data_IF_208340493642
#
_entry.id   IF_208340493642
#
_cell.length_a   1.000
_cell.length_b   1.000
_cell.length_c   1.000
_cell.angle_alpha   90.00
_cell.angle_beta   90.00
_cell.angle_gamma   90.00
#
_symmetry.space_group_name_H-M   'P 1'
#
loop_
_entity.id
_entity.type
_entity.pdbx_description
1 polymer ?
#
# COMPACT_ATOMS: atom_id res chain seq x y z
N UNK A 1 -15.15 -16.91 1.22
CA UNK A 1 -14.32 -16.31 -0.05
C UNK A 1 -13.15 -15.59 0.54
N UNK A 2 -11.85 -16.44 0.27
CA UNK A 2 -10.45 -16.59 0.41
C UNK A 2 -10.23 -14.56 -0.36
N UNK A 3 -9.54 -13.92 0.99
CA UNK A 3 -9.28 -12.63 0.77
C UNK A 3 -8.51 -12.43 -0.18
N UNK A 4 -8.22 -11.63 -1.51
CA UNK A 4 -7.28 -11.59 -1.99
C UNK A 4 -6.38 -10.80 -1.46
N UNK A 5 -4.92 -11.21 -1.83
CA UNK A 5 -3.51 -10.98 -0.81
C UNK A 5 -2.68 -9.82 -1.49
N UNK A 6 -2.06 -9.06 -1.17
CA UNK A 6 -1.05 -8.14 -2.17
C UNK A 6 0.15 -9.19 -2.27
N UNK A 7 0.56 -9.53 -1.40
CA UNK A 7 1.56 -10.59 -1.24
C UNK A 7 2.85 -9.61 -2.20
N UNK A 8 3.80 -10.23 -2.64
CA UNK A 8 4.72 -9.29 -3.26
C UNK A 8 4.05 -8.35 -4.41
N UNK A 9 2.73 -8.42 -4.89
CA UNK A 9 2.54 -7.57 -5.66
C UNK A 9 2.77 -5.80 -5.27
N UNK A 10 2.85 -4.96 -6.63
CA UNK A 10 2.79 -3.83 -5.98
C UNK A 10 1.02 -3.70 -6.10
N UNK A 11 1.41 -2.06 -4.83
CA UNK A 11 -0.20 -1.39 -4.46
C UNK A 11 -1.41 -1.52 -5.81
N UNK A 12 -0.83 -0.96 -7.39
CA UNK A 12 -1.53 -0.83 -8.52
C UNK A 12 -1.69 -1.84 -8.84
N UNK A 13 -1.15 -3.58 -9.11
CA UNK A 13 -1.27 -4.37 -9.22
C UNK A 13 -2.25 -5.07 -8.50
N UNK A 14 -2.26 -4.90 -7.40
CA UNK A 14 -3.49 -5.52 -6.51
C UNK A 14 -4.62 -5.13 -6.29
N UNK A 15 -4.61 -3.23 -6.71
CA UNK A 15 -5.98 -2.68 -6.89
C UNK A 15 -6.57 -3.23 -8.04
N UNK A 16 -5.78 -3.36 -9.22
CA UNK A 16 -6.14 -4.11 -10.26
C UNK A 16 -6.93 -5.44 -10.33
N UNK A 17 -6.51 -6.43 -9.50
CA UNK A 17 -6.71 -7.76 -9.50
C UNK A 17 -8.07 -7.32 -8.59
N UNK A 18 -7.93 -6.73 -7.34
CA UNK A 18 -9.52 -6.06 -6.61
C UNK A 18 -10.56 -5.73 -7.27
N UNK A 19 -10.07 -4.85 -8.24
CA UNK A 19 -10.98 -4.32 -8.92
C UNK A 19 -11.85 -5.56 -10.31
N UNK A 20 -10.88 -6.18 -10.30
CA UNK A 20 -11.10 -6.98 -11.29
C UNK A 20 -12.15 -8.08 -10.82
N UNK A 21 -11.65 -8.66 -9.55
CA UNK A 21 -12.75 -9.03 -8.67
C UNK A 21 -13.93 -8.71 -8.22
N UNK A 22 -14.03 -7.56 -8.16
CA UNK A 22 -15.22 -6.55 -7.69
C UNK A 22 -16.40 -6.88 -8.86
N UNK A 23 -15.59 -6.63 -9.97
CA UNK A 23 -16.56 -6.30 -11.08
C UNK A 23 -16.80 -7.95 -11.69
N UNK A 24 -16.57 -8.87 -11.48
CA UNK A 24 -16.52 -10.30 -12.05
C UNK A 24 -17.96 -10.29 -11.09
N UNK A 25 -17.29 -10.56 -9.51
CA UNK A 25 -18.84 -10.58 -8.38
C UNK A 25 -20.09 -9.93 -9.05
N UNK A 26 -20.07 -8.15 -9.79
CA UNK A 26 -20.98 -7.89 -9.88
C UNK A 26 -21.78 -8.22 -11.21
N UNK A 27 -20.88 -8.63 -12.30
CA UNK A 27 -21.21 -9.15 -13.31
C UNK A 27 -22.11 -10.80 -13.63
N UNK A 28 -21.83 -11.39 -12.20
CA UNK A 28 -23.35 -12.59 -12.04
C UNK A 28 -24.16 -11.72 -10.70
N UNK A 29 -24.67 -10.79 -10.78
CA UNK A 29 -25.12 -9.92 -9.72
C UNK A 29 -24.90 -9.81 -8.25
N UNK A 30 -23.63 -10.12 -8.21
CA UNK A 30 -23.16 -10.05 -6.80
C UNK A 30 -22.56 -8.92 -5.94
N UNK A 31 -22.68 -7.38 -5.79
CA UNK A 31 -22.68 -6.39 -6.16
C UNK A 31 -22.24 -6.16 -4.58
N UNK A 32 -21.02 -5.89 -4.65
CA UNK A 32 -19.93 -5.60 -3.44
C UNK A 32 -20.15 -4.45 -2.74
N UNK A 33 -21.16 -4.17 -1.10
CA UNK A 33 -20.85 -2.49 -0.88
C UNK A 33 -19.82 -2.04 -0.84
N UNK A 34 -19.82 -0.73 -0.74
CA UNK A 34 -18.36 0.34 -0.80
C UNK A 34 -18.10 0.32 0.32
N UNK A 35 -18.47 -0.26 1.44
CA UNK A 35 -17.95 -0.37 3.02
C UNK A 35 -16.74 -1.23 2.85
N UNK A 36 -18.01 -3.04 2.06
CA UNK A 36 -17.35 -4.14 2.02
C UNK A 36 -15.72 -4.12 1.11
N UNK A 37 -16.00 -3.44 -0.08
CA UNK A 37 -15.17 -3.39 -0.95
C UNK A 37 -13.56 -2.92 -0.41
N UNK A 38 -13.78 -1.68 0.52
CA UNK A 38 -12.67 -1.00 1.44
C UNK A 38 -12.29 -1.71 2.63
N UNK A 39 -13.30 -2.73 2.85
CA UNK A 39 -12.70 -3.27 4.08
C UNK A 39 -11.71 -4.76 3.46
N UNK A 40 -12.51 -5.22 2.69
CA UNK A 40 -12.21 -6.32 1.78
C UNK A 40 -10.22 -5.80 1.13
N UNK A 41 -10.23 -5.01 0.68
CA UNK A 41 -9.14 -4.50 0.08
C UNK A 41 -8.27 -4.20 1.17
N UNK A 42 -8.39 -3.32 2.04
CA UNK A 42 -7.51 -3.39 3.49
C UNK A 42 -7.35 -4.26 4.17
N UNK A 43 -8.05 -5.65 4.23
CA UNK A 43 -7.67 -6.84 5.05
C UNK A 43 -6.95 -7.59 4.01
N UNK A 44 -6.47 -7.34 2.38
CA UNK A 44 -5.51 -7.84 1.34
C UNK A 44 -4.17 -7.26 1.87
N UNK A 45 -4.37 -6.06 2.85
CA UNK A 45 -2.88 -5.50 3.16
C UNK A 45 -1.64 -6.25 3.93
N UNK A 46 -0.56 -6.11 3.73
CA UNK A 46 0.40 -6.41 4.63
C UNK A 46 0.34 -5.96 6.13
N UNK A 47 1.02 -6.45 7.15
CA UNK A 47 1.32 -5.90 8.06
C UNK A 47 2.15 -4.21 8.17
N UNK A 48 2.53 -4.22 6.89
CA UNK A 48 3.33 -2.62 6.73
C UNK A 48 2.51 -1.72 6.55
N UNK A 49 0.99 -1.92 6.56
CA UNK A 49 -0.40 -1.11 6.07
C UNK A 49 -1.07 -0.91 7.57
N UNK A 50 -0.54 -1.61 8.86
CA UNK A 50 -1.55 -1.11 9.85
C UNK A 50 -2.10 0.35 10.25
N UNK A 51 -0.68 1.48 9.92
CA UNK A 51 -1.68 2.39 10.28
C UNK A 51 -2.81 2.93 8.89
N UNK A 52 -2.00 2.87 8.20
CA UNK A 52 -3.33 3.02 7.06
C UNK A 52 -4.30 2.31 7.46
N UNK A 53 -4.40 0.94 7.27
CA UNK A 53 -5.71 0.13 7.61
C UNK A 53 -6.51 0.78 8.53
N UNK A 54 -5.74 1.02 9.90
CA UNK A 54 -6.85 1.74 11.11
C UNK A 54 -7.13 3.52 10.88
N UNK A 55 -6.23 4.12 9.60
CA UNK A 55 -7.30 5.15 9.63
C UNK A 55 -8.11 5.27 8.24
N UNK A 56 -8.46 4.54 7.56
CA UNK A 56 -9.11 4.13 6.90
C UNK A 56 -10.71 3.56 7.18
N UNK A 57 -10.26 2.71 8.14
CA UNK A 57 -11.22 2.08 9.02
C UNK A 57 -12.22 2.54 10.07
N UNK A 58 -11.71 4.21 10.09
CA UNK A 58 -11.79 4.85 11.68
C UNK A 58 -13.42 5.82 10.73
N UNK A 59 -14.45 5.93 11.49
CA UNK A 59 -15.78 6.69 10.92
C UNK A 59 -15.69 7.83 11.04
N UNK A 60 -16.22 8.20 9.79
CA UNK A 60 -16.91 7.64 8.82
C UNK A 60 -15.77 7.06 7.69
N UNK A 61 -16.00 5.66 7.22
CA UNK A 61 -15.12 5.07 6.26
C UNK A 61 -15.53 5.77 5.13
N UNK A 62 -14.12 6.21 4.16
CA UNK A 62 -14.31 6.84 2.94
C UNK A 62 -15.06 5.28 2.16
N UNK A 63 -15.62 6.37 0.67
CA UNK A 63 -15.50 4.95 -0.29
C UNK A 63 -14.58 4.42 -0.94
N UNK A 64 -14.61 3.34 -1.74
CA UNK A 64 -13.81 2.36 -2.10
C UNK A 64 -13.07 3.68 -3.57
N UNK A 65 -13.42 4.46 -4.10
CA UNK A 65 -13.00 5.30 -5.07
C UNK A 65 -11.82 6.30 -4.62
N UNK A 66 -12.06 6.71 -3.22
CA UNK A 66 -11.30 7.65 -2.29
C UNK A 66 -9.91 6.63 -1.44
N UNK A 67 -9.95 5.56 -1.26
CA UNK A 67 -9.36 4.73 -0.45
C UNK A 67 -8.30 4.35 -1.64
N UNK A 68 -8.48 3.92 -3.04
CA UNK A 68 -7.49 3.69 -3.70
C UNK A 68 -6.82 4.69 -3.71
N UNK A 69 -6.93 5.94 -4.25
CA UNK A 69 -5.47 6.72 -4.42
C UNK A 69 -5.00 7.68 -2.73
N UNK A 70 -5.38 7.24 -1.91
CA UNK A 70 -5.38 7.48 -0.89
C UNK A 70 -4.06 6.46 -0.60
N UNK A 71 -4.11 5.16 -0.78
CA UNK A 71 -3.48 3.97 -0.37
C UNK A 71 -2.12 3.89 -1.44
N UNK A 72 -2.61 4.45 -2.75
CA UNK A 72 -1.20 5.07 -3.94
C UNK A 72 -0.74 5.99 -3.15
N UNK A 73 -1.08 7.33 -2.97
CA UNK A 73 -0.16 8.06 -2.43
C UNK A 73 0.69 7.48 -1.24
N UNK A 74 0.14 6.83 -0.38
CA UNK A 74 0.83 6.46 1.11
C UNK A 74 1.64 5.54 0.40
N UNK A 75 1.75 4.33 -0.18
CA UNK A 75 2.89 3.34 -0.70
C UNK A 75 4.52 4.69 -1.40
N UNK A 76 3.36 5.62 -2.29
CA UNK A 76 4.75 6.54 -3.02
C UNK A 76 5.79 7.20 -1.72
N UNK A 77 4.61 7.72 -1.06
CA UNK A 77 5.53 8.10 0.27
C UNK A 77 6.41 7.55 1.20
N UNK A 78 6.05 6.04 1.45
CA UNK A 78 6.82 5.13 1.91
C UNK A 78 8.48 4.78 1.34
N UNK A 79 7.62 4.41 0.02
CA UNK A 79 9.04 4.43 -0.97
C UNK A 79 10.16 5.23 -1.38
N UNK A 80 9.68 6.87 -1.20
CA UNK A 80 10.48 7.76 -0.91
C UNK A 80 11.24 7.94 -0.25
N UNK A 81 10.32 7.48 1.41
CA UNK A 81 11.17 7.69 2.64
C UNK A 81 12.47 6.78 2.99
N UNK A 82 11.74 5.28 2.15
CA UNK A 82 12.91 4.50 2.40
C UNK A 82 14.54 4.57 1.63
N UNK A 83 13.76 4.99 -0.04
CA UNK A 83 15.17 5.44 -0.04
C UNK A 83 15.93 6.48 -0.22
N UNK A 84 15.49 7.40 0.64
CA UNK A 84 15.96 8.70 1.11
C UNK A 84 16.90 7.93 2.39
N UNK A 85 16.61 7.22 3.33
CA UNK A 85 16.98 6.45 4.28
C UNK A 85 18.46 5.81 4.08
N UNK A 86 18.18 5.03 2.82
CA UNK A 86 19.21 4.28 2.07
C UNK A 86 20.22 5.57 1.29
N UNK A 87 20.06 6.41 0.42
CA UNK A 87 21.12 7.48 0.13
C UNK A 87 21.71 7.92 1.47
N UNK A 88 21.40 8.06 2.83
CA UNK A 88 21.55 8.92 3.93
C UNK A 88 22.54 7.91 4.35
N UNK A 89 22.51 6.62 4.74
CA UNK A 89 23.45 6.27 4.88
C UNK A 89 24.61 5.52 4.14
N UNK A 90 24.43 5.28 2.89
CA UNK A 90 25.34 5.13 2.21
C UNK A 90 26.57 6.41 2.05
N UNK A 91 25.68 7.64 1.62
CA UNK A 91 26.63 8.47 1.79
C UNK A 91 27.35 8.86 3.36
N UNK A 92 27.20 8.41 4.14
CA UNK A 92 27.73 8.48 5.72
C UNK A 92 28.59 7.51 5.15
N UNK A 93 28.59 6.04 5.04
CA UNK A 93 29.64 5.06 4.70
C UNK A 93 30.70 5.51 4.07
N UNK A 94 30.16 5.92 2.67
CA UNK A 94 31.13 6.31 1.78
C UNK A 94 32.10 7.67 2.58
N UNK A 95 31.72 8.70 2.99
CA UNK A 95 32.77 9.85 3.78
C UNK A 95 33.59 8.88 4.77
N UNK A 96 33.24 8.26 5.66
CA UNK A 96 33.86 7.59 6.61
C UNK A 96 35.38 6.92 5.78
N UNK A 97 35.10 6.08 5.11
CA UNK A 97 36.25 5.60 3.77
C UNK A 97 37.20 6.38 3.49
N UNK A 98 36.27 7.56 3.15
CA UNK A 98 37.39 8.34 2.23
C UNK A 98 38.28 8.90 3.88
N UNK A 99 37.68 9.24 4.45
CA UNK A 99 39.05 9.77 5.73
C UNK A 99 40.11 9.21 6.10
N UNK A 100 39.66 7.63 5.85
CA UNK A 100 40.83 6.53 6.69
C UNK A 100 41.57 6.46 5.31
N UNK A 101 41.63 7.06 3.95
CA UNK A 101 42.57 6.65 3.40
C UNK A 101 43.09 8.14 3.27
N UNK A 102 42.94 9.23 3.82
CA UNK A 102 43.71 10.41 4.42
C UNK A 102 44.50 10.92 5.24
N UNK A 103 44.38 9.94 6.42
CA UNK A 103 45.58 9.97 7.67
C UNK A 103 46.65 8.68 7.83
#
# INVERSE_FOLDING_TARGET
LTSLKKGSNSINEYVGKFKTFCDELSAIGQVVSDKDKVFWLLQGLGSGYQPFVTTMLRPPVPQYKEVVPLLQSYEARNDNFESSLQMSYVAHNKKLYQNKQQG
#
